data_IF_546949045642
#
_entry.id   IF_546949045642
#
_cell.length_a   1.000
_cell.length_b   1.000
_cell.length_c   1.000
_cell.angle_alpha   90.00
_cell.angle_beta   90.00
_cell.angle_gamma   90.00
#
_symmetry.space_group_name_H-M   'P 1'
#
loop_
_entity.id
_entity.type
_entity.pdbx_description
1 polymer ?
#
# COMPACT_ATOMS: atom_id res chain seq x y z
N UNK A 1 -16.04 0.76 19.39
CA UNK A 1 -15.18 1.41 19.10
C UNK A 1 -13.57 1.14 19.62
N UNK A 2 -13.68 0.43 20.82
CA UNK A 2 -12.12 -0.07 21.47
C UNK A 2 -11.44 -0.80 20.43
N UNK A 3 -12.42 -2.36 19.74
CA UNK A 3 -11.54 -3.00 18.85
C UNK A 3 -11.45 -2.00 17.64
N UNK A 4 -11.55 -1.10 17.10
CA UNK A 4 -10.89 -0.01 16.11
C UNK A 4 -9.59 0.32 16.18
N UNK A 5 -9.59 1.25 17.69
CA UNK A 5 -8.43 1.53 18.44
C UNK A 5 -7.45 0.12 18.12
N UNK A 6 -7.69 -0.48 18.99
CA UNK A 6 -6.48 -1.49 19.23
C UNK A 6 -6.33 -2.17 17.83
N UNK A 7 -6.97 -2.42 16.71
CA UNK A 7 -6.50 -2.70 15.55
C UNK A 7 -5.50 -1.45 14.88
N UNK A 8 -5.61 -0.15 15.16
CA UNK A 8 -5.51 1.03 14.56
C UNK A 8 -3.95 0.85 14.58
N UNK A 9 -3.45 0.57 16.37
CA UNK A 9 -2.01 0.87 16.96
C UNK A 9 -1.80 -0.64 16.15
N UNK A 10 -2.49 -1.71 16.29
CA UNK A 10 -1.78 -3.28 15.49
C UNK A 10 -0.84 -2.92 14.34
N UNK A 11 -1.94 -2.27 13.30
CA UNK A 11 -1.23 -2.42 12.11
C UNK A 11 -0.12 -1.25 12.26
N UNK A 12 -0.29 -0.07 12.78
CA UNK A 12 0.67 1.50 12.77
C UNK A 12 2.32 0.61 13.28
N UNK A 13 1.80 -0.08 14.03
CA UNK A 13 3.50 -0.73 14.84
C UNK A 13 3.72 -1.76 14.02
N UNK A 14 3.14 -2.40 13.24
CA UNK A 14 3.59 -3.20 11.90
C UNK A 14 3.89 -2.63 10.21
N UNK A 15 3.43 -1.64 10.26
CA UNK A 15 3.88 -0.14 9.39
C UNK A 15 5.13 0.19 9.36
N UNK A 16 5.42 0.45 10.52
CA UNK A 16 6.77 1.21 11.51
C UNK A 16 7.51 0.21 11.07
N UNK A 17 7.33 -1.35 11.34
CA UNK A 17 8.40 -2.33 11.19
C UNK A 17 8.62 -2.67 9.60
N UNK A 18 8.04 -2.69 9.15
CA UNK A 18 7.75 -3.08 7.51
C UNK A 18 8.49 -2.10 7.64
N UNK A 19 8.25 -0.59 7.24
CA UNK A 19 9.38 0.76 6.55
C UNK A 19 10.52 0.46 7.39
N UNK A 20 10.88 0.13 8.25
CA UNK A 20 12.15 -0.28 8.54
C UNK A 20 13.36 -1.15 7.81
N UNK A 21 12.12 -2.09 7.62
CA UNK A 21 13.02 -3.43 6.53
C UNK A 21 12.71 -2.70 5.60
N UNK A 22 11.81 -2.44 4.91
CA UNK A 22 11.37 -2.18 3.26
C UNK A 22 12.85 -1.09 3.18
N UNK A 23 13.24 -0.09 3.94
CA UNK A 23 14.32 1.26 3.59
C UNK A 23 16.05 0.67 3.85
N UNK A 24 15.58 -0.52 5.04
CA UNK A 24 17.48 -1.38 4.53
C UNK A 24 17.84 -1.94 3.73
N UNK A 25 15.92 -2.80 3.22
CA UNK A 25 16.56 -3.46 1.92
C UNK A 25 16.82 -2.80 0.80
N UNK A 26 16.38 -1.47 0.45
CA UNK A 26 16.66 -0.51 -0.56
C UNK A 26 17.99 0.25 -0.68
N UNK A 27 18.45 0.39 0.87
CA UNK A 27 19.95 0.93 1.02
C UNK A 27 20.54 -0.42 0.42
N UNK A 28 20.41 -1.49 1.16
CA UNK A 28 21.02 -2.95 0.49
C UNK A 28 21.52 -3.12 -0.76
N UNK A 29 20.13 -2.45 -1.49
CA UNK A 29 19.92 -2.97 -3.09
C UNK A 29 20.77 -1.78 -3.71
N UNK A 30 20.93 -0.29 -3.04
CA UNK A 30 21.90 0.38 -3.62
C UNK A 30 23.31 0.14 -3.76
N UNK A 31 23.74 -0.48 -2.61
CA UNK A 31 25.05 -0.90 -2.47
C UNK A 31 25.54 -1.79 -3.49
N UNK A 32 24.64 -2.69 -3.39
CA UNK A 32 24.79 -4.00 -4.18
C UNK A 32 24.85 -3.56 -5.78
N UNK A 33 24.23 -2.55 -6.61
CA UNK A 33 24.52 -2.01 -7.89
C UNK A 33 25.59 -1.71 -8.31
N UNK A 34 26.35 -0.63 -6.86
CA UNK A 34 27.19 0.01 -6.76
C UNK A 34 28.68 -1.00 -6.67
N UNK A 35 28.01 -1.90 -5.85
CA UNK A 35 29.14 -2.57 -5.95
C UNK A 35 29.21 -3.88 -7.38
N UNK A 36 28.27 -4.21 -8.02
CA UNK A 36 28.73 -4.18 -9.26
C UNK A 36 28.78 -3.59 -10.34
N UNK A 37 28.52 -1.93 -10.48
CA UNK A 37 29.06 -1.50 -11.56
C UNK A 37 30.75 -1.30 -11.40
N UNK A 38 31.56 -1.35 -10.04
CA UNK A 38 32.33 -1.37 -9.84
C UNK A 38 33.14 -2.90 -9.82
N UNK A 39 32.62 -3.70 -9.97
CA UNK A 39 33.29 -5.09 -10.86
C UNK A 39 33.46 -5.26 -11.89
N UNK A 40 32.31 -4.47 -12.84
CA UNK A 40 32.47 -4.74 -13.96
C UNK A 40 33.73 -3.46 -14.68
N UNK A 41 33.85 -2.43 -14.03
CA UNK A 41 34.79 -1.27 -13.87
C UNK A 41 36.40 -1.93 -13.86
N UNK A 42 36.44 -3.04 -12.58
CA UNK A 42 38.08 -3.62 -12.65
C UNK A 42 37.76 -4.23 -13.66
N UNK A 43 36.80 -5.84 -13.82
CA UNK A 43 37.16 -6.99 -15.13
C UNK A 43 37.50 -5.96 -15.97
N UNK A 44 37.01 -4.77 -17.07
CA UNK A 44 37.50 -4.20 -17.93
C UNK A 44 39.16 -3.43 -17.83
N UNK A 45 39.74 -2.83 -16.69
CA UNK A 45 40.47 -2.85 -16.41
C UNK A 45 41.81 -3.89 -16.16
N UNK A 46 41.50 -5.10 -15.96
CA UNK A 46 42.21 -6.12 -15.22
C UNK A 46 42.36 -7.00 -15.78
N UNK A 47 41.10 -7.86 -16.80
CA UNK A 47 40.80 -8.85 -16.95
C UNK A 47 40.76 -10.13 -16.15
N UNK A 48 40.85 -10.12 -14.93
CA UNK A 48 40.92 -11.31 -14.11
C UNK A 48 39.51 -11.87 -13.87
N UNK A 49 39.36 -13.02 -13.64
CA UNK A 49 38.33 -13.70 -14.04
C UNK A 49 37.34 -13.63 -12.84
N UNK A 50 38.14 -13.42 -11.86
CA UNK A 50 37.63 -13.33 -10.33
C UNK A 50 36.29 -12.55 -10.32
N UNK A 51 36.76 -11.22 -11.24
CA UNK A 51 35.88 -10.02 -11.20
C UNK A 51 34.34 -9.95 -12.23
N UNK A 52 34.32 -11.57 -12.86
CA UNK A 52 33.15 -12.33 -13.49
C UNK A 52 32.75 -13.07 -12.60
N UNK A 53 33.13 -13.76 -11.98
CA UNK A 53 32.07 -14.50 -10.96
C UNK A 53 31.60 -13.52 -9.71
N UNK A 54 32.12 -12.42 -9.30
CA UNK A 54 31.92 -11.47 -8.20
C UNK A 54 30.67 -10.53 -9.56
N UNK A 55 30.74 -10.46 -10.02
CA UNK A 55 30.17 -9.48 -11.39
C UNK A 55 28.40 -10.65 -11.26
N UNK A 56 28.43 -11.83 -11.23
CA UNK A 56 27.45 -12.82 -11.68
C UNK A 56 26.89 -12.91 -10.66
N UNK A 57 27.91 -13.61 -9.24
CA UNK A 57 27.16 -13.50 -7.66
C UNK A 57 26.36 -11.94 -7.36
N UNK A 58 26.70 -11.10 -7.91
CA UNK A 58 26.53 -9.40 -6.74
C UNK A 58 24.94 -9.42 -8.03
N UNK A 59 24.97 -9.43 -9.23
CA UNK A 59 23.61 -9.79 -10.02
C UNK A 59 22.43 -10.94 -9.35
N UNK A 60 22.99 -11.71 -9.13
CA UNK A 60 21.85 -13.07 -8.45
C UNK A 60 21.40 -12.57 -7.15
N UNK A 61 22.11 -11.72 -6.28
CA UNK A 61 22.03 -11.03 -5.15
C UNK A 61 21.11 -9.79 -5.36
N UNK A 62 21.31 -8.76 -5.98
CA UNK A 62 20.80 -8.26 -6.53
C UNK A 62 18.86 -8.59 -6.72
N UNK A 63 18.91 -9.64 -7.53
CA UNK A 63 17.65 -10.10 -8.25
C UNK A 63 16.81 -10.44 -6.96
N UNK A 64 17.69 -11.11 -5.96
CA UNK A 64 16.92 -12.01 -4.60
C UNK A 64 16.57 -10.66 -3.46
N UNK A 65 17.40 -9.70 -3.78
CA UNK A 65 16.73 -8.48 -3.03
C UNK A 65 15.82 -7.67 -3.44
N UNK A 66 15.39 -8.14 -4.95
CA UNK A 66 14.24 -7.45 -5.80
C UNK A 66 13.14 -8.20 -5.22
N UNK A 67 12.97 -9.65 -4.67
CA UNK A 67 11.98 -10.60 -4.55
C UNK A 67 11.58 -9.96 -3.00
N UNK A 68 12.64 -9.80 -2.49
CA UNK A 68 12.08 -9.56 -0.65
C UNK A 68 11.42 -8.04 -0.71
N UNK A 69 12.40 -7.04 -1.71
CA UNK A 69 11.55 -6.17 -1.70
C UNK A 69 10.09 -5.77 -1.99
N UNK A 70 9.50 -6.71 -3.24
CA UNK A 70 8.48 -6.32 -3.70
C UNK A 70 7.50 -6.81 -2.79
N UNK A 71 7.78 -8.26 -2.02
CA UNK A 71 7.07 -8.37 -0.80
C UNK A 71 7.01 -7.85 0.13
N UNK A 72 7.82 -6.96 0.79
CA UNK A 72 7.97 -6.17 1.84
C UNK A 72 6.57 -4.83 0.97
N UNK A 73 7.13 -4.22 -0.01
CA UNK A 73 5.97 -4.09 -0.45
C UNK A 73 4.54 -3.95 -0.32
N UNK A 74 4.21 -5.05 -0.68
CA UNK A 74 2.61 -5.81 -0.96
C UNK A 74 2.22 -6.02 0.71
N UNK A 75 3.24 -6.09 1.67
CA UNK A 75 2.65 -6.25 2.86
C UNK A 75 2.32 -4.92 3.61
N UNK A 76 3.47 -3.88 3.16
CA UNK A 76 3.22 -2.63 3.74
C UNK A 76 1.87 -2.18 2.98
N UNK A 77 1.47 -1.90 1.81
CA UNK A 77 0.19 -1.60 0.80
C UNK A 77 -1.22 -2.53 1.51
N UNK A 78 -1.09 -3.80 2.08
CA UNK A 78 -2.25 -4.74 3.07
C UNK A 78 -2.63 -4.12 4.09
N UNK A 79 -1.45 -3.73 4.89
CA UNK A 79 -1.21 -3.19 6.39
C UNK A 79 -1.34 -1.82 6.57
N UNK A 80 -1.10 -0.64 5.36
CA UNK A 80 -1.82 0.34 4.82
C UNK A 80 -3.43 0.47 4.89
N UNK A 81 -3.79 -0.17 4.13
CA UNK A 81 -5.00 -0.32 3.67
C UNK A 81 -6.25 -0.79 4.93
N UNK A 82 -5.53 -1.61 5.65
CA UNK A 82 -6.18 -2.05 7.10
C UNK A 82 -5.91 -1.17 8.33
N UNK A 83 -4.93 -0.32 8.33
CA UNK A 83 -4.65 0.90 9.05
C UNK A 83 -5.98 2.09 8.18
N UNK A 84 -6.11 2.18 7.31
CA UNK A 84 -6.70 3.58 6.62
C UNK A 84 -8.59 2.74 6.59
N UNK A 85 -8.97 1.55 6.55
CA UNK A 85 -9.84 1.00 7.22
C UNK A 85 -10.23 1.37 8.23
N UNK A 86 -9.15 0.97 9.49
CA UNK A 86 -9.78 1.00 10.80
C UNK A 86 -9.57 2.98 11.65
N UNK A 87 -9.01 3.59 10.31
CA UNK A 87 -9.38 4.91 10.73
C UNK A 87 -10.18 5.49 10.69
N UNK A 88 -10.96 4.79 9.30
CA UNK A 88 -11.93 5.74 8.26
C UNK A 88 -13.27 4.93 9.39
N UNK A 89 -13.46 3.99 10.23
CA UNK A 89 -14.54 3.43 11.21
C UNK A 89 -14.56 4.32 12.39
N UNK A 90 -13.08 4.48 12.79
CA UNK A 90 -13.14 5.42 14.57
C UNK A 90 -13.64 7.13 13.77
N UNK A 91 -12.96 7.49 12.83
CA UNK A 91 -13.48 8.74 12.34
C UNK A 91 -15.06 9.11 12.17
N UNK A 92 -15.50 7.88 11.66
CA UNK A 92 -17.53 7.71 11.77
C UNK A 92 -18.34 7.48 12.93
N UNK A 93 -17.44 7.14 13.53
CA UNK A 93 -18.10 6.64 14.95
C UNK A 93 -17.79 7.90 15.82
N UNK A 94 -16.73 8.70 15.93
CA UNK A 94 -16.78 9.71 16.32
C UNK A 94 -17.87 10.74 16.11
N UNK A 95 -18.17 10.88 14.98
CA UNK A 95 -18.98 11.78 14.31
C UNK A 95 -17.85 12.92 14.05
N UNK A 96 -17.03 12.82 13.71
CA UNK A 96 -15.89 13.83 13.45
C UNK A 96 -16.60 14.20 11.69
N UNK A 97 -16.63 13.04 10.88
CA UNK A 97 -16.22 12.85 9.51
C UNK A 97 -17.03 11.59 9.17
N UNK A 98 -17.59 11.27 8.04
CA UNK A 98 -18.07 10.28 7.10
C UNK A 98 -17.13 10.11 5.88
N UNK A 99 -15.41 9.31 5.82
CA UNK A 99 -14.90 9.17 4.87
C UNK A 99 -15.33 8.30 4.32
N UNK A 100 -16.50 8.03 3.84
CA UNK A 100 -17.12 6.95 2.96
C UNK A 100 -17.87 7.88 1.99
N UNK A 101 -17.58 7.11 0.26
CA UNK A 101 -17.88 7.52 -0.78
C UNK A 101 -19.56 8.07 -0.68
N UNK A 102 -20.14 8.94 -1.12
CA UNK A 102 -21.28 9.02 -1.50
C UNK A 102 -22.13 8.59 -2.45
N UNK A 103 -21.35 7.85 -3.24
CA UNK A 103 -22.33 7.19 -4.46
C UNK A 103 -22.79 8.50 -5.07
N UNK A 104 -22.87 10.17 -5.42
CA UNK A 104 -23.26 10.65 -6.36
C UNK A 104 -23.01 10.58 -7.27
N UNK A 105 -22.14 9.78 -7.61
CA UNK A 105 -21.94 9.03 -9.40
C UNK A 105 -23.00 8.44 -9.87
N UNK A 106 -23.95 7.77 -9.07
CA UNK A 106 -24.92 6.97 -9.49
C UNK A 106 -26.06 7.85 -9.30
N UNK A 107 -26.12 8.93 -9.03
CA UNK A 107 -27.65 9.79 -8.92
C UNK A 107 -28.16 9.91 -10.10
N UNK A 108 -29.65 8.99 -10.18
CA UNK A 108 -30.15 9.57 -11.50
C UNK A 108 -31.66 9.86 -11.36
N UNK A 109 -31.30 11.39 -11.29
CA UNK A 109 -32.93 12.37 -11.66
C UNK A 109 -33.47 12.21 -12.42
N UNK A 110 -34.12 10.99 -12.83
CA UNK A 110 -35.15 10.63 -13.34
C UNK A 110 -35.52 9.66 -12.45
N UNK A 111 -34.99 9.27 -12.06
CA UNK A 111 -35.46 7.93 -10.77
C UNK A 111 -36.70 8.98 -9.87
N UNK A 112 -37.78 8.63 -9.64
CA UNK A 112 -39.17 9.17 -8.64
C UNK A 112 -38.56 9.59 -7.38
N UNK A 113 -37.76 8.68 -6.95
CA UNK A 113 -37.26 8.76 -5.32
C UNK A 113 -35.97 8.41 -4.66
N UNK A 114 -35.18 8.79 -5.77
CA UNK A 114 -34.23 8.90 -5.05
C UNK A 114 -33.72 9.83 -4.41
N UNK A 115 -34.36 11.12 -4.95
CA UNK A 115 -34.18 12.45 -4.68
C UNK A 115 -35.19 12.59 -3.16
N UNK A 116 -36.06 12.18 -2.96
CA UNK A 116 -37.24 12.17 -2.10
C UNK A 116 -35.94 11.44 -0.30
N UNK A 117 -35.47 10.64 -0.77
CA UNK A 117 -34.83 9.62 0.15
C UNK A 117 -33.50 9.94 0.43
N UNK A 118 -33.17 10.81 -0.36
CA UNK A 118 -31.46 11.21 -0.01
C UNK A 118 -30.61 9.99 0.21
N UNK A 119 -31.17 9.28 -0.91
CA UNK A 119 -30.45 7.60 -0.84
C UNK A 119 -28.72 8.05 -1.45
N UNK A 120 -28.29 9.14 -2.53
CA UNK A 120 -26.97 9.70 -2.82
C UNK A 120 -27.03 10.72 -2.74
N UNK A 121 -25.32 11.13 -2.47
CA UNK A 121 -25.24 12.30 -1.74
C UNK A 121 -24.55 12.40 -0.52
N UNK A 122 -24.28 13.62 -0.31
CA UNK A 122 -23.55 14.08 0.96
C UNK A 122 -24.51 13.56 2.42
N UNK A 123 -23.85 13.31 3.19
CA UNK A 123 -24.26 12.36 4.21
C UNK A 123 -25.75 11.31 3.91
N UNK A 124 -25.68 11.29 2.82
CA UNK A 124 -27.00 9.89 2.47
C UNK A 124 -26.88 8.53 3.14
N UNK A 125 -28.30 8.41 2.99
CA UNK A 125 -28.12 6.43 3.37
C UNK A 125 -27.20 5.47 2.45
N UNK A 126 -26.39 6.14 1.33
CA UNK A 126 -25.78 5.16 0.75
C UNK A 126 -24.53 5.53 1.14
N UNK A 127 -23.67 6.85 1.69
CA UNK A 127 -22.89 7.17 2.23
C UNK A 127 -22.62 6.83 3.48
N UNK A 128 -23.37 6.70 4.55
CA UNK A 128 -23.72 5.86 5.36
C UNK A 128 -23.27 4.41 5.45
N UNK A 129 -23.84 3.63 4.32
CA UNK A 129 -23.81 2.14 4.46
C UNK A 129 -22.23 1.74 3.52
N UNK A 130 -22.12 2.45 2.53
CA UNK A 130 -21.10 2.06 1.94
C UNK A 130 -19.60 1.68 2.97
N UNK A 131 -19.26 0.69 2.72
CA UNK A 131 -18.40 0.47 2.81
C UNK A 131 -17.01 -0.40 1.83
N UNK A 132 -17.57 -0.66 0.57
CA UNK A 132 -17.48 -1.29 -0.89
C UNK A 132 -15.71 -0.50 -0.73
N UNK A 133 -14.63 -1.79 -1.29
CA UNK A 133 -13.65 -0.29 -1.92
C UNK A 133 -13.43 -1.24 -3.66
N UNK A 134 -14.56 -1.57 -4.48
CA UNK A 134 -13.89 -1.87 -5.34
C UNK A 134 -15.40 -1.16 -6.22
N UNK A 135 -15.33 -0.84 -7.07
CA UNK A 135 -16.25 -0.40 -8.69
C UNK A 135 -17.26 -1.13 -8.32
N UNK A 136 -17.28 -2.79 -8.94
CA UNK A 136 -18.00 -3.19 -8.84
C UNK A 136 -19.28 -3.55 -7.70
N UNK A 137 -18.08 -3.57 -6.13
CA UNK A 137 -18.98 -3.75 -5.05
C UNK A 137 -20.26 -2.47 -4.83
N UNK A 138 -19.83 -1.51 -5.19
CA UNK A 138 -20.61 -0.56 -5.23
C UNK A 138 -21.70 -0.17 -5.90
N UNK A 139 -21.62 -0.83 -6.94
CA UNK A 139 -22.72 -0.92 -8.26
C UNK A 139 -24.20 -2.06 -7.72
N UNK A 140 -23.28 -3.22 -7.30
CA UNK A 140 -23.97 -4.13 -7.00
C UNK A 140 -25.39 -3.96 -5.44
#
# INVERSE_FOLDING_TARGET
MEIYKAKKIRFSTALTTINKKYNSISILRLFTIVLFLVSIYYYIKNSQIIFVVATIFLFGLFVFLMRIHTKLLFEKQVNQALFDINENEISYLERNKIPFENGQEFNDFHHPYAYDLDIFGEHSLFQNLNRTATFIGKKT
#
